data_IF_714436704802
#
_entry.id   IF_714436704802
#
_cell.length_a   1.000
_cell.length_b   1.000
_cell.length_c   1.000
_cell.angle_alpha   90.00
_cell.angle_beta   90.00
_cell.angle_gamma   90.00
#
_symmetry.space_group_name_H-M   'P 1'
#
loop_
_entity.id
_entity.type
_entity.pdbx_description
1 polymer ?
#
# COMPACT_ATOMS: atom_id res chain seq x y z
N UNK A 1 22.34 0.46 3.79
CA UNK A 1 23.24 -0.25 2.78
C UNK A 1 23.45 -0.97 3.29
N UNK A 2 23.03 -1.75 4.10
CA UNK A 2 23.24 -3.06 5.17
C UNK A 2 22.73 -4.38 4.31
N UNK A 3 21.61 -3.73 3.63
CA UNK A 3 20.70 -5.05 2.86
C UNK A 3 21.01 -4.79 1.46
N UNK A 4 21.77 -3.92 1.15
CA UNK A 4 22.35 -3.84 -0.72
C UNK A 4 23.30 -5.13 -1.08
N UNK A 5 23.83 -5.74 -0.17
CA UNK A 5 25.15 -6.75 -0.36
C UNK A 5 24.30 -8.23 -0.87
N UNK A 6 23.20 -8.72 0.28
CA UNK A 6 22.55 -9.37 0.36
C UNK A 6 21.70 -9.55 -0.89
N UNK A 7 20.84 -8.32 -1.89
CA UNK A 7 20.40 -8.18 -2.84
C UNK A 7 21.64 -8.46 -3.71
N UNK A 8 22.46 -7.83 -4.26
CA UNK A 8 23.43 -8.38 -5.16
C UNK A 8 23.59 -9.69 -5.60
N UNK A 9 24.16 -10.65 -3.93
CA UNK A 9 24.13 -11.53 -4.11
C UNK A 9 22.84 -12.76 -4.77
N UNK A 10 21.93 -11.83 -4.39
CA UNK A 10 20.59 -12.88 -4.88
C UNK A 10 20.59 -11.96 -6.43
N UNK A 11 21.60 -11.70 -6.90
CA UNK A 11 21.30 -11.05 -7.90
C UNK A 11 20.31 -9.75 -8.30
N UNK A 12 19.82 -8.93 -7.46
CA UNK A 12 19.42 -7.81 -7.98
C UNK A 12 20.57 -6.63 -8.01
N UNK A 13 20.04 -5.56 -9.08
CA UNK A 13 21.10 -4.41 -8.94
C UNK A 13 20.65 -3.34 -8.10
N UNK A 14 21.86 -3.19 -7.41
CA UNK A 14 21.90 -1.96 -6.37
C UNK A 14 21.77 -0.73 -7.19
N UNK A 15 22.22 -0.57 -8.22
CA UNK A 15 21.74 0.54 -8.86
C UNK A 15 20.49 0.96 -9.22
N UNK A 16 20.08 -0.15 -9.69
CA UNK A 16 18.23 0.24 -10.11
C UNK A 16 17.32 0.41 -8.74
N UNK A 17 18.15 0.03 -7.35
CA UNK A 17 17.60 1.09 -6.29
C UNK A 17 17.82 2.08 -5.92
N UNK A 18 19.05 2.77 -6.22
CA UNK A 18 19.32 4.28 -6.23
C UNK A 18 18.88 5.21 -7.45
N UNK A 19 17.40 5.31 -6.87
CA UNK A 19 16.26 6.23 -7.52
C UNK A 19 15.95 7.52 -7.16
N UNK A 20 16.85 8.28 -5.79
CA UNK A 20 16.27 9.40 -5.10
C UNK A 20 17.21 10.54 -5.78
N UNK A 21 18.87 10.38 -6.53
CA UNK A 21 19.22 11.57 -7.34
C UNK A 21 18.68 12.26 -8.65
N UNK A 22 17.79 10.69 -9.11
CA UNK A 22 16.84 10.91 -10.11
C UNK A 22 15.38 11.58 -9.85
N UNK A 23 14.68 10.70 -9.04
CA UNK A 23 13.44 11.26 -8.77
C UNK A 23 13.63 13.20 -8.02
N UNK A 24 14.22 13.75 -7.26
CA UNK A 24 14.15 15.22 -6.67
C UNK A 24 14.51 15.57 -7.90
N UNK A 25 14.79 15.69 -8.83
CA UNK A 25 15.08 16.48 -9.92
C UNK A 25 13.15 16.37 -10.92
N UNK A 26 12.51 15.21 -9.99
CA UNK A 26 11.23 15.59 -11.11
C UNK A 26 10.61 16.00 -10.13
N UNK A 27 9.81 17.61 -10.31
CA UNK A 27 9.14 18.36 -9.58
C UNK A 27 7.69 17.73 -9.28
N UNK A 28 6.93 16.56 -10.48
CA UNK A 28 5.89 16.36 -9.87
C UNK A 28 6.26 15.02 -8.48
N UNK A 29 7.22 14.16 -8.52
CA UNK A 29 7.26 13.46 -7.03
C UNK A 29 7.52 14.39 -6.32
N UNK A 30 8.48 15.46 -6.45
CA UNK A 30 8.75 16.41 -5.64
C UNK A 30 7.28 17.18 -4.67
N UNK A 31 6.63 17.33 -5.70
CA UNK A 31 5.63 17.98 -5.05
C UNK A 31 4.64 17.18 -4.54
N UNK A 32 4.71 15.72 -5.16
CA UNK A 32 3.62 15.07 -4.71
C UNK A 32 3.95 14.41 -3.21
N UNK A 33 5.83 14.18 -2.84
CA UNK A 33 5.87 14.01 -1.85
C UNK A 33 5.82 15.03 -0.59
N UNK A 34 6.17 16.49 -1.09
CA UNK A 34 5.64 17.54 0.16
C UNK A 34 4.05 17.38 0.36
N UNK A 35 3.29 16.88 -0.50
CA UNK A 35 2.16 17.15 -0.30
C UNK A 35 1.52 16.11 0.86
N UNK A 36 2.01 14.73 0.25
CA UNK A 36 2.21 13.81 1.45
C UNK A 36 2.22 13.92 2.52
N UNK A 37 3.88 14.52 2.78
CA UNK A 37 4.50 14.95 4.04
C UNK A 37 3.72 16.20 4.90
N UNK A 38 2.91 16.90 4.24
CA UNK A 38 2.12 18.05 4.68
C UNK A 38 0.60 17.72 5.28
N UNK A 39 0.31 16.21 4.26
CA UNK A 39 -0.97 15.82 4.65
C UNK A 39 -1.11 15.02 6.08
N UNK A 40 0.23 14.47 6.40
CA UNK A 40 0.31 13.52 7.06
C UNK A 40 0.64 14.12 8.54
N UNK A 41 1.21 15.33 8.07
CA UNK A 41 1.42 16.16 9.61
C UNK A 41 -0.06 16.79 10.35
N UNK A 42 -0.71 17.15 9.20
CA UNK A 42 -1.90 17.54 9.17
C UNK A 42 -3.09 16.59 10.00
N UNK A 43 -3.13 15.32 9.69
CA UNK A 43 -3.66 14.41 10.56
C UNK A 43 -3.01 14.22 12.12
N UNK A 44 -2.01 13.56 11.67
CA UNK A 44 -1.14 14.19 13.04
C UNK A 44 -1.85 15.17 14.03
N UNK A 45 -1.77 16.36 13.67
CA UNK A 45 -2.07 17.63 14.37
C UNK A 45 -3.46 17.34 14.75
N UNK A 46 -4.49 17.13 13.91
CA UNK A 46 -5.75 16.21 14.13
C UNK A 46 -6.13 15.07 14.60
N UNK A 47 -5.26 14.07 15.42
CA UNK A 47 -5.16 13.28 16.58
C UNK A 47 -5.22 12.17 15.38
N UNK A 48 -5.13 12.55 14.35
CA UNK A 48 -4.82 10.60 13.79
C UNK A 48 -3.30 10.39 13.19
N UNK A 49 -3.45 9.25 14.66
CA UNK A 49 -2.23 8.60 14.82
C UNK A 49 -2.04 7.23 14.00
N UNK A 50 -3.38 6.61 13.54
CA UNK A 50 -3.35 5.46 12.34
C UNK A 50 -3.42 5.43 11.51
N UNK A 51 -1.72 5.26 10.76
CA UNK A 51 -1.57 4.85 9.44
C UNK A 51 -1.68 3.39 9.10
N UNK A 52 -2.84 3.29 8.37
CA UNK A 52 -3.81 2.40 7.80
C UNK A 52 -3.52 1.87 6.63
N UNK A 53 -2.48 0.79 6.10
CA UNK A 53 -1.80 0.15 4.91
C UNK A 53 -3.13 -0.74 4.58
N UNK A 54 -3.89 -0.43 3.72
CA UNK A 54 -4.93 -1.40 2.95
C UNK A 54 -4.35 -1.97 1.47
N UNK A 55 -3.69 -3.10 1.82
CA UNK A 55 -2.66 -3.91 0.90
C UNK A 55 -3.55 -4.58 0.33
N UNK A 56 -3.60 -4.36 -1.31
CA UNK A 56 -4.73 -5.12 -1.85
C UNK A 56 -3.62 -6.44 -2.94
N UNK A 57 -1.83 -6.61 -2.65
CA UNK A 57 -1.21 -7.10 -3.25
C UNK A 57 -0.21 -7.77 -2.16
N UNK A 58 -0.76 -9.29 -1.81
CA UNK A 58 -0.02 -10.44 -1.10
C UNK A 58 1.23 -10.20 -0.81
N UNK A 59 2.16 -10.09 -2.43
CA UNK A 59 3.43 -10.46 -2.57
C UNK A 59 4.49 -9.34 -2.25
N UNK A 60 3.34 -8.22 -1.50
CA UNK A 60 3.96 -6.58 -0.98
C UNK A 60 4.07 -6.75 0.55
N UNK A 61 3.58 -7.41 0.73
CA UNK A 61 3.34 -7.98 2.91
C UNK A 61 4.50 -7.80 3.48
N UNK A 62 5.61 -8.15 2.70
CA UNK A 62 7.00 -8.31 3.64
C UNK A 62 7.92 -6.40 3.61
N UNK A 63 6.77 -5.82 1.98
CA UNK A 63 7.78 -4.38 2.36
C UNK A 63 6.80 -3.72 3.34
N UNK A 64 5.79 -3.62 3.58
CA UNK A 64 4.75 -3.37 4.34
C UNK A 64 5.15 -3.43 5.75
N UNK A 65 5.40 -4.87 6.18
CA UNK A 65 6.25 -4.95 7.50
C UNK A 65 7.63 -3.98 7.40
N UNK A 66 8.27 -4.07 6.65
CA UNK A 66 9.51 -3.15 6.70
C UNK A 66 9.35 -1.89 7.13
N UNK A 67 8.35 -1.27 6.48
CA UNK A 67 7.55 0.21 6.55
C UNK A 67 7.14 0.13 8.24
N UNK A 68 6.63 -0.50 8.67
CA UNK A 68 5.91 -1.03 10.16
C UNK A 68 6.97 -0.62 10.45
N UNK A 69 8.33 -1.70 10.97
CA UNK A 69 9.14 -1.34 11.91
C UNK A 69 10.18 0.10 11.36
N UNK A 70 9.90 0.57 10.46
CA UNK A 70 10.67 2.03 10.00
C UNK A 70 9.94 2.63 11.04
N UNK A 71 8.70 2.77 10.53
CA UNK A 71 7.85 3.94 11.08
C UNK A 71 8.05 3.57 13.11
N UNK A 72 7.88 2.74 13.30
CA UNK A 72 7.93 2.30 14.76
C UNK A 72 9.24 2.72 15.34
N UNK A 73 9.88 2.41 14.91
CA UNK A 73 11.58 3.21 15.39
C UNK A 73 11.91 4.40 15.02
N UNK A 74 11.53 4.53 13.93
CA UNK A 74 12.26 6.11 13.55
C UNK A 74 11.08 7.35 14.57
N UNK A 75 9.90 6.97 14.71
CA UNK A 75 9.11 7.89 14.87
C UNK A 75 8.61 8.01 16.44
N UNK A 76 8.62 6.61 16.53
CA UNK A 76 8.05 5.97 17.85
C UNK A 76 8.92 6.59 19.29
N UNK A 77 9.57 7.75 19.76
CA UNK A 77 9.89 8.53 20.00
C UNK A 77 9.32 9.84 21.16
N UNK A 78 9.49 9.72 22.30
CA UNK A 78 9.12 10.80 23.40
C UNK A 78 7.84 11.20 23.36
N UNK A 79 7.20 9.79 23.86
CA UNK A 79 5.04 9.84 23.42
C UNK A 79 4.61 10.23 22.53
N UNK A 80 5.66 10.47 21.44
CA UNK A 80 5.15 10.38 19.44
C UNK A 80 5.01 9.78 19.28
N UNK A 81 4.62 9.59 18.26
CA UNK A 81 4.74 8.61 16.66
C UNK A 81 3.46 8.86 15.79
N UNK A 82 3.28 7.35 15.17
CA UNK A 82 2.06 6.68 14.09
C UNK A 82 2.22 5.25 14.39
N UNK A 83 0.76 4.79 14.58
CA UNK A 83 0.85 3.52 14.73
C UNK A 83 0.70 3.11 13.58
N UNK A 84 1.63 2.20 12.74
CA UNK A 84 1.39 1.96 11.56
C UNK A 84 0.65 0.27 12.04
N UNK A 85 -0.39 0.26 10.52
CA UNK A 85 -1.32 -1.09 10.63
C UNK A 85 -1.22 -1.96 9.48
N UNK A 86 -1.01 -3.01 8.69
CA UNK A 86 -1.46 -3.53 7.83
C UNK A 86 -2.24 -4.03 7.50
N UNK A 87 -3.33 -4.01 6.96
CA UNK A 87 -4.31 -5.31 6.53
C UNK A 87 -4.30 -5.77 4.92
N UNK A 88 -4.81 -6.98 5.31
CA UNK A 88 -4.40 -7.62 4.09
C UNK A 88 -5.71 -8.19 3.51
N UNK A 89 -5.79 -7.82 2.21
CA UNK A 89 -6.91 -7.63 1.57
C UNK A 89 -7.15 -8.74 0.23
N UNK A 90 -8.38 -9.08 -0.03
CA UNK A 90 -9.50 -9.42 0.29
C UNK A 90 -9.78 -9.48 1.84
N UNK A 91 -8.90 -10.19 2.58
CA UNK A 91 -9.41 -11.00 4.05
C UNK A 91 -10.00 -10.11 4.94
N UNK A 92 -9.18 -9.21 5.03
CA UNK A 92 -9.74 -8.24 6.04
C UNK A 92 -10.98 -7.13 6.06
N UNK A 93 -11.49 -7.52 4.72
CA UNK A 93 -13.02 -7.03 4.90
C UNK A 93 -13.65 -7.55 5.29
N UNK A 94 -13.75 -8.43 5.88
CA UNK A 94 -14.74 -9.11 6.85
C UNK A 94 -14.24 -9.22 8.38
N UNK A 95 -12.85 -8.80 8.44
CA UNK A 95 -13.09 -8.50 9.96
C UNK A 95 -12.29 -7.11 10.52
N UNK A 96 -11.92 -6.17 9.74
CA UNK A 96 -11.81 -4.97 10.37
C UNK A 96 -12.29 -3.48 9.24
N UNK A 97 -13.01 -4.45 7.94
CA UNK A 97 -13.88 -3.00 7.05
C UNK A 97 -14.81 -2.11 8.09
N UNK A 98 -15.57 -2.60 9.32
CA UNK A 98 -16.50 -2.24 9.18
C UNK A 98 -15.87 -1.16 10.67
N UNK A 99 -14.76 -1.32 11.63
CA UNK A 99 -14.51 -0.88 12.05
C UNK A 99 -13.73 0.08 11.73
N UNK A 100 -12.89 0.39 10.07
CA UNK A 100 -12.01 1.34 9.67
C UNK A 100 -13.73 2.43 8.53
N UNK A 101 -14.18 2.11 8.19
CA UNK A 101 -15.80 2.53 8.18
C UNK A 101 -16.36 3.54 9.23
N UNK A 102 -16.93 2.97 10.15
CA UNK A 102 -17.79 3.52 11.09
C UNK A 102 -17.43 3.63 12.79
N UNK A 103 -16.02 2.71 12.60
CA UNK A 103 -15.40 3.09 14.28
C UNK A 103 -14.52 4.33 14.26
N UNK A 104 -12.99 4.24 14.88
CA UNK A 104 -12.26 5.43 15.47
C UNK A 104 -12.31 6.29 14.09
N UNK A 105 -12.26 7.42 14.50
CA UNK A 105 -11.90 8.33 13.58
C UNK A 105 -10.35 8.91 13.83
N UNK A 106 -9.40 8.72 14.32
CA UNK A 106 -7.92 8.46 14.40
C UNK A 106 -7.26 7.92 13.48
N UNK A 107 -7.56 7.49 12.16
CA UNK A 107 -7.41 6.63 11.52
C UNK A 107 -7.05 7.63 9.88
N UNK A 108 -6.07 7.26 9.03
CA UNK A 108 -5.63 7.68 7.84
C UNK A 108 -5.23 6.67 6.99
N UNK A 109 -5.57 6.38 5.77
CA UNK A 109 -5.63 5.63 5.39
C UNK A 109 -4.73 5.47 3.59
N UNK A 110 -3.72 4.30 3.41
CA UNK A 110 -3.17 4.45 1.88
C UNK A 110 -3.37 2.93 2.09
N UNK A 111 -3.84 3.02 0.53
CA UNK A 111 -4.25 1.83 -0.60
C UNK A 111 -2.78 1.71 -1.45
N UNK A 112 -3.10 0.09 -1.74
CA UNK A 112 -1.81 -0.57 -2.16
C UNK A 112 -2.23 -1.54 -3.34
N UNK A 113 -1.87 -1.69 -4.13
CA UNK A 113 -2.27 -2.33 -5.69
C UNK A 113 -0.87 -2.66 -6.37
N UNK A 114 -0.56 -4.46 -7.03
CA UNK A 114 0.11 -4.23 -7.88
C UNK A 114 -0.52 -4.85 -9.27
N UNK A 115 -0.04 -4.00 -10.49
CA UNK A 115 -0.85 -4.93 -11.34
C UNK A 115 0.41 -5.69 -12.25
N UNK A 116 0.89 -6.51 -11.65
CA UNK A 116 2.06 -7.10 -12.17
C UNK A 116 1.15 -8.95 -12.05
N UNK A 117 0.46 -8.89 -11.47
CA UNK A 117 -0.05 -10.12 -10.68
C UNK A 117 -0.79 -10.78 -12.21
N UNK A 118 0.13 -12.22 -12.19
CA UNK A 118 0.06 -12.80 -13.23
C UNK A 118 -1.86 -13.71 -13.28
N UNK A 119 -1.88 -13.54 -14.60
CA UNK A 119 -3.54 -14.00 -14.79
C UNK A 119 -3.38 -15.38 -14.31
N UNK A 120 -3.95 -15.54 -12.88
CA UNK A 120 -4.93 -16.92 -12.64
C UNK A 120 -6.46 -16.76 -12.90
N UNK A 121 -6.70 -17.87 -13.74
CA UNK A 121 -8.05 -17.48 -14.35
C UNK A 121 -8.98 -18.72 -13.32
N UNK A 122 -9.82 -17.95 -12.84
CA UNK A 122 -10.60 -19.02 -12.01
C UNK A 122 -11.47 -20.02 -12.84
N UNK A 123 -10.83 -21.14 -12.14
CA UNK A 123 -11.28 -22.83 -12.63
C UNK A 123 -12.77 -22.54 -12.72
N UNK A 124 -13.44 -22.90 -13.99
CA UNK A 124 -14.78 -23.15 -14.30
C UNK A 124 -15.24 -24.36 -13.49
N UNK A 125 -15.14 -25.05 -13.28
CA UNK A 125 -15.07 -26.54 -12.82
C UNK A 125 -15.53 -26.36 -11.17
N UNK A 126 -15.15 -25.63 -10.75
CA UNK A 126 -15.27 -25.01 -8.92
C UNK A 126 -16.25 -24.16 -9.09
N UNK A 127 -16.68 -23.38 -9.86
CA UNK A 127 -17.87 -22.61 -9.85
C UNK A 127 -19.34 -23.31 -9.57
N UNK A 128 -20.29 -22.54 -8.54
CA UNK A 128 -21.56 -22.63 -8.05
C UNK A 128 -22.35 -22.17 -9.70
N UNK A 129 -23.18 -22.50 -10.07
CA UNK A 129 -24.21 -22.33 -10.65
C UNK A 129 -24.46 -20.55 -10.28
N UNK A 130 -24.73 -20.63 -9.23
CA UNK A 130 -24.64 -18.82 -8.42
C UNK A 130 -23.83 -17.94 -9.02
N UNK A 131 -22.43 -18.16 -9.33
CA UNK A 131 -20.93 -17.73 -9.65
C UNK A 131 -20.87 -17.44 -10.97
N UNK A 132 -21.64 -17.80 -11.97
CA UNK A 132 -21.22 -17.95 -13.18
C UNK A 132 -20.86 -16.20 -14.01
N UNK A 133 -21.35 -15.16 -13.51
CA UNK A 133 -20.22 -13.98 -13.34
C UNK A 133 -18.99 -14.29 -12.97
N UNK A 134 -18.31 -14.48 -12.60
CA UNK A 134 -16.84 -15.02 -12.00
C UNK A 134 -16.59 -15.21 -12.98
N UNK A 135 -17.20 -16.33 -13.94
CA UNK A 135 -16.54 -17.60 -14.73
C UNK A 135 -15.43 -16.96 -15.93
N UNK A 136 -14.19 -17.45 -16.04
CA UNK A 136 -13.28 -16.74 -16.79
C UNK A 136 -12.71 -15.53 -16.55
N UNK A 137 -12.91 -15.35 -15.33
CA UNK A 137 -12.84 -13.90 -14.67
C UNK A 137 -10.96 -14.18 -14.61
N UNK A 138 -10.20 -13.06 -14.33
CA UNK A 138 -9.18 -12.61 -13.63
C UNK A 138 -8.80 -12.58 -12.44
N UNK A 139 -8.62 -13.01 -11.83
CA UNK A 139 -8.72 -12.81 -10.29
C UNK A 139 -8.06 -11.37 -9.53
N UNK A 140 -6.61 -10.91 -10.54
CA UNK A 140 -6.23 -9.47 -10.30
C UNK A 140 -7.22 -9.11 -11.08
N UNK A 141 -8.50 -8.88 -11.77
CA UNK A 141 -9.20 -7.89 -12.25
C UNK A 141 -10.21 -7.84 -10.79
N UNK A 142 -10.79 -9.04 -10.16
CA UNK A 142 -11.62 -8.97 -9.11
C UNK A 142 -11.10 -8.22 -8.11
N UNK A 143 -9.76 -8.90 -7.84
CA UNK A 143 -9.41 -8.07 -7.03
C UNK A 143 -8.56 -6.26 -6.73
N UNK A 144 -8.54 -6.07 -7.98
CA UNK A 144 -8.82 -4.70 -8.50
C UNK A 144 -10.09 -3.57 -8.40
N UNK A 145 -11.05 -4.13 -8.47
CA UNK A 145 -12.73 -3.70 -8.78
C UNK A 145 -13.23 -3.84 -7.30
N UNK A 146 -12.65 -4.72 -6.42
CA UNK A 146 -12.91 -4.80 -5.09
C UNK A 146 -12.13 -3.23 -4.24
N UNK A 147 -10.69 -3.55 -4.95
CA UNK A 147 -10.13 -2.05 -4.03
C UNK A 147 -10.86 -0.97 -4.76
N UNK A 148 -11.07 -0.46 -5.84
CA UNK A 148 -12.00 0.22 -6.62
C UNK A 148 -13.06 0.53 -5.71
N UNK A 149 -13.98 -0.08 -5.56
CA UNK A 149 -15.36 -0.39 -5.02
C UNK A 149 -15.30 0.32 -3.69
N UNK A 150 -14.12 -0.57 -2.69
CA UNK A 150 -13.44 0.09 -1.41
C UNK A 150 -13.24 2.01 -1.22
N UNK A 151 -12.43 2.21 -2.56
CA UNK A 151 -12.02 3.58 -2.56
C UNK A 151 -13.07 4.14 -2.54
N UNK A 152 -14.05 4.15 -3.50
CA UNK A 152 -15.32 4.49 -3.59
C UNK A 152 -16.44 5.05 -2.78
N UNK A 153 -16.31 3.98 -1.89
CA UNK A 153 -16.85 3.88 -0.25
C UNK A 153 -16.53 5.24 0.54
N UNK A 154 -15.02 5.14 0.85
CA UNK A 154 -14.04 5.93 1.78
C UNK A 154 -14.06 7.32 0.85
N UNK A 155 -14.55 7.66 -0.08
CA UNK A 155 -14.81 8.64 -0.81
C UNK A 155 -16.40 9.02 -0.91
N UNK A 156 -17.33 8.41 -0.56
CA UNK A 156 -18.77 8.91 0.16
C UNK A 156 -18.65 9.29 1.28
N UNK A 157 -18.14 8.57 2.28
CA UNK A 157 -18.05 8.53 3.38
C UNK A 157 -16.72 9.50 3.66
N UNK A 158 -15.99 10.32 2.53
CA UNK A 158 -14.88 11.40 3.44
C UNK A 158 -14.15 10.80 4.19
N UNK A 159 -14.00 9.93 4.20
CA UNK A 159 -12.60 9.02 4.68
C UNK A 159 -11.26 9.61 3.98
N UNK A 160 -10.51 10.16 4.56
CA UNK A 160 -9.30 10.09 4.16
C UNK A 160 -8.50 9.11 3.85
N UNK A 161 -8.15 9.25 2.59
CA UNK A 161 -6.98 8.03 2.27
C UNK A 161 -6.23 8.62 0.83
N UNK A 162 -4.88 7.59 0.60
CA UNK A 162 -4.05 8.04 -0.37
C UNK A 162 -4.00 6.81 -1.14
N UNK A 163 -3.54 6.80 -2.18
CA UNK A 163 -3.83 5.53 -2.58
C UNK A 163 -2.39 5.20 -3.91
N UNK A 164 -1.66 4.38 -4.35
CA UNK A 164 -0.10 3.60 -4.43
C UNK A 164 -1.10 2.28 -5.64
N UNK A 165 -0.41 2.62 -6.88
CA UNK A 165 -0.78 1.82 -7.86
C UNK A 165 0.78 1.64 -8.33
N UNK A 166 1.06 0.41 -8.32
CA UNK A 166 2.87 -0.09 -9.15
C UNK A 166 2.52 -0.76 -10.31
N UNK A 167 3.16 -0.89 -11.57
CA UNK A 167 3.03 -1.49 -13.02
C UNK A 167 3.82 -2.85 -12.44
N UNK A 168 4.55 -2.79 -11.93
CA UNK A 168 5.45 -4.58 -11.67
C UNK A 168 6.58 -4.04 -10.19
N UNK A 169 6.91 -5.05 -9.33
CA UNK A 169 7.56 -4.99 -8.93
C UNK A 169 9.72 -5.54 -9.15
N UNK A 170 10.03 -4.53 -9.63
CA UNK A 170 10.89 -4.36 -9.87
C UNK A 170 11.96 -3.44 -8.83
N UNK A 171 13.38 -3.90 -8.81
CA UNK A 171 14.48 -3.10 -8.28
C UNK A 171 14.23 -1.38 -8.30
N UNK A 172 14.10 -0.72 -9.47
CA UNK A 172 13.22 0.61 -9.65
C UNK A 172 12.25 0.82 -9.22
N UNK A 173 11.25 0.12 -9.06
CA UNK A 173 9.98 0.83 -8.37
C UNK A 173 10.22 0.31 -6.97
N UNK A 174 10.59 -0.74 -6.68
CA UNK A 174 10.60 -0.85 -5.18
C UNK A 174 11.81 0.67 -4.29
N UNK A 175 12.85 0.98 -5.07
CA UNK A 175 13.69 2.08 -5.21
C UNK A 175 13.19 3.32 -5.35
N UNK A 176 12.08 3.19 -5.59
CA UNK A 176 10.96 4.73 -5.84
C UNK A 176 10.05 4.70 -4.74
N UNK A 177 9.61 3.57 -4.25
CA UNK A 177 8.58 3.30 -3.26
C UNK A 177 10.00 3.45 -1.91
N UNK A 178 10.89 2.83 -2.12
CA UNK A 178 11.75 3.58 -0.61
C UNK A 178 11.73 5.16 -0.33
N UNK A 179 12.21 5.84 -1.49
CA UNK A 179 12.25 7.10 -1.16
C UNK A 179 10.83 8.03 -1.55
N UNK A 180 9.75 7.62 -1.20
CA UNK A 180 8.64 7.97 -0.96
C UNK A 180 8.60 8.08 0.40
N UNK A 181 8.39 6.76 1.02
CA UNK A 181 8.49 6.11 2.20
C UNK A 181 9.18 6.19 3.49
N UNK A 182 10.32 6.81 3.24
CA UNK A 182 11.83 7.11 4.01
C UNK A 182 12.00 8.79 3.73
#
# INVERSE_FOLDING_TARGET
EVGMLPAELMGLSSDNFKQFNFLIKNKNFFNSLISNVSSTLYFIKNKKFNSIIINYDEKSENLFKWYQQLVAESLGKKKKGLLPIISSMPKDNHSVMQLYLDGFQNNFYTFFYSHENKLVKINNNQLLQSKNHLRNKDLSKITFAQKKATENVFKKKKIPFRSFEIKKRDEKTLGELFCFFI
#
